data_IF_299719804793
#
_entry.id   IF_299719804793
#
_cell.length_a   1.000
_cell.length_b   1.000
_cell.length_c   1.000
_cell.angle_alpha   90.00
_cell.angle_beta   90.00
_cell.angle_gamma   90.00
#
_symmetry.space_group_name_H-M   'P 1'
#
loop_
_entity.id
_entity.type
_entity.pdbx_description
1 polymer ?
#
# COMPACT_ATOMS: atom_id res chain seq x y z
N UNK A 1 -4.30 -0.85 15.76
CA UNK A 1 -3.60 -0.23 14.68
C UNK A 1 -2.96 1.05 15.78
N UNK A 2 -2.15 1.16 16.67
CA UNK A 2 -1.65 2.43 17.24
C UNK A 2 -0.02 2.21 17.22
N UNK A 3 0.94 1.30 17.04
CA UNK A 3 1.88 1.32 17.03
C UNK A 3 2.91 1.59 16.18
N UNK A 4 2.46 1.94 14.51
CA UNK A 4 3.18 2.47 13.61
C UNK A 4 3.41 4.55 13.89
N UNK A 5 3.02 4.75 14.36
CA UNK A 5 2.75 6.21 14.92
C UNK A 5 3.63 6.32 15.85
N UNK A 6 4.07 5.47 16.67
CA UNK A 6 5.26 5.59 17.91
C UNK A 6 6.43 4.64 17.31
N UNK A 7 6.68 4.33 16.25
CA UNK A 7 7.74 3.51 15.89
C UNK A 7 8.18 4.79 14.49
N UNK A 8 7.35 5.31 14.16
CA UNK A 8 7.66 7.17 12.99
C UNK A 8 7.63 7.88 13.78
N UNK A 9 7.46 8.19 15.35
CA UNK A 9 8.36 9.16 15.82
C UNK A 9 9.62 9.35 16.64
N UNK A 10 9.61 8.10 16.83
CA UNK A 10 11.24 7.28 17.57
C UNK A 10 12.04 7.04 16.47
N UNK A 11 11.79 6.63 15.31
CA UNK A 11 12.59 6.77 14.04
C UNK A 11 13.48 7.99 13.58
N UNK A 12 12.18 9.26 13.61
CA UNK A 12 12.74 10.59 13.40
C UNK A 12 13.38 11.42 14.37
N UNK A 13 12.81 10.88 16.32
CA UNK A 13 13.80 11.43 17.08
C UNK A 13 15.21 10.48 16.98
N UNK A 14 15.25 9.25 16.64
CA UNK A 14 16.54 8.46 16.58
C UNK A 14 17.59 9.44 15.15
N UNK A 15 16.74 9.21 13.99
CA UNK A 15 17.32 10.19 13.50
C UNK A 15 18.33 11.72 13.49
N UNK A 16 17.43 12.61 14.38
CA UNK A 16 17.27 14.32 14.69
C UNK A 16 18.31 13.78 15.73
N UNK A 17 18.00 13.07 16.53
CA UNK A 17 18.85 13.28 18.16
C UNK A 17 20.21 12.60 18.20
N UNK A 18 20.67 11.60 17.26
CA UNK A 18 21.74 10.84 16.64
C UNK A 18 22.87 12.00 16.04
N UNK A 19 24.02 11.84 16.64
CA UNK A 19 25.05 12.83 15.45
C UNK A 19 25.80 11.97 15.00
N UNK A 20 25.33 10.82 15.01
CA UNK A 20 26.19 9.80 14.33
C UNK A 20 25.50 9.01 13.37
N UNK A 21 23.89 9.81 12.44
CA UNK A 21 23.53 9.31 11.34
C UNK A 21 24.13 9.47 10.03
N UNK A 22 25.47 10.21 10.18
CA UNK A 22 26.07 10.62 8.80
C UNK A 22 26.52 9.53 7.83
N UNK A 23 26.11 8.20 7.89
CA UNK A 23 26.72 7.14 7.06
C UNK A 23 26.35 6.19 6.55
N UNK A 24 25.01 6.67 6.07
CA UNK A 24 24.45 5.47 5.22
C UNK A 24 23.52 6.45 4.00
N UNK A 25 23.45 7.83 3.76
CA UNK A 25 23.13 8.52 3.22
C UNK A 25 23.81 9.24 2.64
N UNK A 26 24.41 9.36 1.23
CA UNK A 26 25.46 10.33 0.66
C UNK A 26 26.10 11.70 1.57
N UNK A 27 26.94 11.71 2.26
CA UNK A 27 27.81 13.23 2.68
C UNK A 27 26.91 14.03 1.66
N UNK A 28 26.44 15.17 1.08
CA UNK A 28 26.54 16.35 0.92
C UNK A 28 25.52 17.29 2.01
N UNK A 29 26.39 18.63 2.21
CA UNK A 29 25.72 19.46 3.20
C UNK A 29 24.31 19.78 3.64
N UNK A 30 24.13 19.56 5.11
CA UNK A 30 22.79 20.24 5.53
C UNK A 30 21.56 20.30 4.84
N UNK A 31 21.39 18.90 4.90
CA UNK A 31 19.55 18.91 4.70
C UNK A 31 19.05 19.53 6.07
N UNK A 32 18.13 20.63 5.88
CA UNK A 32 17.67 20.93 7.07
C UNK A 32 16.68 19.92 7.59
N UNK A 33 15.92 19.85 8.50
CA UNK A 33 14.69 18.94 9.13
C UNK A 33 13.56 19.10 8.58
N UNK A 34 13.50 20.59 7.82
CA UNK A 34 12.70 20.91 7.37
C UNK A 34 12.25 20.10 5.95
N UNK A 35 13.19 19.95 5.23
CA UNK A 35 13.89 19.42 3.62
C UNK A 35 13.32 18.24 4.02
N UNK A 36 13.76 17.34 5.20
CA UNK A 36 13.59 16.32 5.45
C UNK A 36 12.05 16.05 6.00
N UNK A 37 11.42 17.07 6.40
CA UNK A 37 9.73 16.36 6.44
C UNK A 37 9.03 16.58 5.56
N UNK A 38 9.82 18.00 4.69
CA UNK A 38 9.08 18.23 3.34
C UNK A 38 8.94 16.84 2.25
N UNK A 39 10.19 15.98 2.36
CA UNK A 39 10.48 14.90 1.43
C UNK A 39 9.56 13.63 1.50
N UNK A 40 9.75 13.39 3.33
CA UNK A 40 9.35 12.10 3.86
C UNK A 40 7.21 12.45 3.29
N UNK A 41 6.80 13.85 3.57
CA UNK A 41 5.66 14.04 3.34
C UNK A 41 4.94 13.99 2.03
N UNK A 42 6.07 14.08 1.12
CA UNK A 42 6.10 13.81 -0.38
C UNK A 42 6.26 12.66 -1.15
N UNK A 43 6.85 11.40 -0.40
CA UNK A 43 7.14 10.01 -0.77
C UNK A 43 5.91 9.45 0.25
N UNK A 44 5.31 9.75 1.62
CA UNK A 44 4.20 9.32 1.56
C UNK A 44 2.72 9.54 0.93
N UNK A 45 2.60 10.89 0.17
CA UNK A 45 1.68 11.10 -0.68
C UNK A 45 2.34 10.11 -2.35
N UNK A 46 3.37 10.03 -2.52
CA UNK A 46 3.18 9.26 -3.63
C UNK A 46 3.26 7.98 -3.27
N UNK A 47 3.48 7.41 -2.13
CA UNK A 47 3.20 5.76 -1.60
C UNK A 47 1.99 5.80 -1.63
N UNK A 48 1.36 6.43 -1.43
CA UNK A 48 -0.71 6.12 -1.41
C UNK A 48 -0.86 6.67 -2.65
N UNK A 49 -0.67 7.12 -3.33
CA UNK A 49 -0.98 7.33 -5.26
C UNK A 49 -0.67 5.94 -5.51
N UNK A 50 0.49 5.65 -5.68
CA UNK A 50 0.67 4.75 -6.51
C UNK A 50 0.36 3.25 -5.83
N UNK A 51 -0.23 3.10 -4.63
CA UNK A 51 -0.30 2.09 -3.97
C UNK A 51 -1.88 1.87 -4.64
N UNK A 52 -2.76 3.36 -4.19
CA UNK A 52 -3.55 3.48 -4.81
C UNK A 52 -3.93 3.00 -6.43
N UNK A 53 -3.63 3.53 -7.37
CA UNK A 53 -3.50 3.30 -8.82
C UNK A 53 -2.98 1.73 -8.99
N UNK A 54 -2.06 1.29 -8.44
CA UNK A 54 -1.87 -0.46 -8.69
C UNK A 54 -3.01 -1.32 -8.08
N UNK A 55 -3.89 -0.78 -6.93
CA UNK A 55 -4.76 -1.18 -6.43
C UNK A 55 -6.18 -1.56 -7.64
N UNK A 56 -5.92 -0.29 -8.24
CA UNK A 56 -7.45 -0.07 -9.01
C UNK A 56 -7.15 -0.65 -10.53
N UNK A 57 -6.04 -0.72 -10.67
CA UNK A 57 -6.25 -1.98 -12.09
C UNK A 57 -7.03 -2.66 -12.04
N UNK A 58 -7.14 -2.94 -13.52
CA UNK A 58 -7.86 -4.33 -13.71
C UNK A 58 -7.21 -5.60 -12.73
N UNK A 59 -7.77 -6.29 -12.20
CA UNK A 59 -7.06 -7.48 -11.56
C UNK A 59 -6.64 -6.87 -10.37
N UNK A 60 -5.92 -5.55 -9.83
CA UNK A 60 -5.37 -5.42 -8.69
C UNK A 60 -5.95 -5.42 -7.19
N UNK A 61 -6.85 -5.10 -7.59
CA UNK A 61 -7.96 -5.67 -5.55
C UNK A 61 -8.26 -7.22 -5.65
N UNK A 62 -8.50 -7.54 -7.10
CA UNK A 62 -8.79 -9.50 -6.75
C UNK A 62 -7.95 -10.35 -6.86
N UNK A 63 -6.90 -10.18 -7.43
CA UNK A 63 -5.25 -10.73 -7.48
C UNK A 63 -4.69 -10.56 -6.26
N UNK A 64 -4.57 -9.46 -5.47
CA UNK A 64 -4.23 -9.54 -4.09
C UNK A 64 -4.89 -9.74 -3.22
N UNK A 65 -4.52 -11.00 -2.37
CA UNK A 65 -5.03 -11.88 -1.05
C UNK A 65 -5.38 -10.85 0.08
N UNK A 66 -4.53 -9.19 0.26
CA UNK A 66 -4.13 -8.77 1.46
C UNK A 66 -5.32 -7.39 1.10
N UNK A 67 -5.50 -7.63 0.18
CA UNK A 67 -7.06 -6.23 -0.13
C UNK A 67 -7.83 -6.60 -0.84
N UNK A 68 -8.44 -7.90 -0.98
CA UNK A 68 -9.30 -8.36 -1.84
C UNK A 68 -10.58 -7.75 -1.30
N UNK A 69 -11.04 -7.16 -2.18
CA UNK A 69 -13.01 -6.90 -1.60
C UNK A 69 -13.69 -8.14 -2.02
N UNK A 70 -14.00 -8.95 -1.15
CA UNK A 70 -15.08 -9.47 -1.66
C UNK A 70 -16.20 -9.77 -2.26
N UNK A 71 -16.83 -10.23 -2.99
CA UNK A 71 -18.39 -9.79 -3.78
C UNK A 71 -19.38 -9.41 -2.73
N UNK A 72 -20.61 -8.79 -2.76
CA UNK A 72 -21.41 -8.41 -1.66
C UNK A 72 -22.38 -9.68 -1.77
N UNK A 73 -22.95 -10.37 -0.61
CA UNK A 73 -23.58 -12.00 -0.46
C UNK A 73 -24.79 -11.97 -1.34
N UNK A 74 -25.36 -11.13 -2.76
CA UNK A 74 -26.33 -10.79 -3.03
C UNK A 74 -25.54 -11.65 -4.61
N UNK A 75 -24.31 -11.29 -4.76
CA UNK A 75 -23.27 -11.61 -5.75
C UNK A 75 -22.39 -12.98 -5.28
N UNK A 76 -22.50 -13.40 -4.35
CA UNK A 76 -21.67 -14.70 -3.86
C UNK A 76 -22.50 -15.49 -4.15
N UNK A 77 -23.98 -15.68 -4.33
CA UNK A 77 -24.89 -16.80 -4.20
C UNK A 77 -25.39 -16.88 -5.62
N UNK A 78 -24.71 -15.58 -6.66
CA UNK A 78 -25.16 -15.86 -7.93
C UNK A 78 -23.09 -16.33 -8.07
N UNK A 79 -22.44 -16.35 -8.18
CA UNK A 79 -21.04 -16.39 -8.71
C UNK A 79 -21.24 -18.23 -7.68
N UNK A 80 -21.87 -18.28 -6.71
CA UNK A 80 -21.78 -19.96 -6.13
C UNK A 80 -22.53 -20.72 -7.13
N UNK A 81 -23.96 -20.20 -7.96
CA UNK A 81 -24.88 -21.48 -8.49
C UNK A 81 -24.59 -20.71 -10.00
N UNK A 82 -23.25 -20.13 -10.63
CA UNK A 82 -22.97 -20.13 -11.68
C UNK A 82 -21.27 -20.81 -12.02
N UNK A 83 -20.77 -21.51 -10.31
CA UNK A 83 -19.78 -22.05 -10.08
C UNK A 83 -19.97 -23.75 -10.38
N UNK A 84 -21.21 -23.81 -10.03
CA UNK A 84 -21.95 -25.35 -9.75
C UNK A 84 -22.46 -26.04 -11.39
N UNK A 85 -22.96 -24.76 -11.95
CA UNK A 85 -23.53 -25.19 -12.98
C UNK A 85 -22.07 -25.02 -14.20
N UNK A 86 -21.11 -24.69 -14.37
CA UNK A 86 -19.59 -24.78 -15.41
C UNK A 86 -20.24 -23.64 -16.80
N UNK A 87 -19.12 -23.62 -17.18
CA UNK A 87 -17.76 -23.21 -16.87
C UNK A 87 -17.58 -21.92 -15.60
N UNK A 88 -16.70 -21.86 -14.34
CA UNK A 88 -16.41 -20.65 -14.32
C UNK A 88 -16.09 -19.36 -15.01
N UNK A 89 -16.02 -19.46 -16.21
CA UNK A 89 -15.37 -18.51 -16.82
C UNK A 89 -16.05 -17.17 -17.40
N UNK A 90 -17.08 -16.85 -16.59
CA UNK A 90 -17.42 -15.72 -16.17
C UNK A 90 -17.56 -15.07 -14.89
N UNK A 91 -17.23 -15.64 -14.17
CA UNK A 91 -16.35 -15.41 -12.88
C UNK A 91 -14.73 -14.97 -13.27
N UNK A 92 -14.00 -16.45 -13.80
CA UNK A 92 -12.67 -16.13 -14.19
C UNK A 92 -12.80 -14.26 -15.43
N UNK A 93 -13.95 -14.54 -15.83
CA UNK A 93 -14.03 -13.05 -16.80
C UNK A 93 -13.62 -12.01 -15.79
N UNK A 94 -13.92 -12.21 -14.26
CA UNK A 94 -13.81 -10.62 -13.77
C UNK A 94 -12.56 -11.42 -12.95
N UNK A 95 -11.81 -12.30 -12.88
CA UNK A 95 -11.07 -13.28 -12.31
C UNK A 95 -9.73 -13.17 -12.78
N UNK A 96 -10.02 -13.12 -14.21
CA UNK A 96 -7.98 -13.26 -15.29
C UNK A 96 -8.38 -12.04 -15.77
N UNK A 97 -6.70 -11.93 -16.01
CA UNK A 97 -6.01 -10.50 -16.03
C UNK A 97 -6.67 -9.50 -17.76
#
# INVERSE_FOLDING_TARGET
MAGFWDSALETVKDITGSEEAGKAVGRQDGLTDQDILTGLREALNFGVQRSVERASTPGGFMENPVIHIPLPGHFQNIAGALRGLGPGSQTDAFEKP
#
